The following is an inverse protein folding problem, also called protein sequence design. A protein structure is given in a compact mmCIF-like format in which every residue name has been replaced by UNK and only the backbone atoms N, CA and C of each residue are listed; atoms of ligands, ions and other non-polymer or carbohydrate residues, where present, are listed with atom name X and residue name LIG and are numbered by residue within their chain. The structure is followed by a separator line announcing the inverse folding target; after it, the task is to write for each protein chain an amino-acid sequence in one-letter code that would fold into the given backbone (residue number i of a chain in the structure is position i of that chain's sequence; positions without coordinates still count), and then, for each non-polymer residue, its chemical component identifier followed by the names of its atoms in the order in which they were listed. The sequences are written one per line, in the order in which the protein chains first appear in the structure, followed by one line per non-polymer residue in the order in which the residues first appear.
data_IF_088841670051
#
_entry.id   IF_088841670051
#
_cell.length_a   1.000
_cell.length_b   1.000
_cell.length_c   1.000
_cell.angle_alpha   90.00
_cell.angle_beta   90.00
_cell.angle_gamma   90.00
#
_symmetry.space_group_name_H-M   'P 1'
#
loop_
_entity.id
_entity.type
_entity.pdbx_description
1 polymer ?
#
# COMPACT_ATOMS: atom_id res chain seq x y z
N UNK A 1 16.52 -32.41 30.23
CA UNK A 1 15.47 -31.46 29.73
C UNK A 1 15.92 -31.91 28.47
N UNK A 2 14.95 -32.29 27.62
CA UNK A 2 14.91 -32.81 26.57
C UNK A 2 15.00 -31.80 24.78
N UNK A 3 16.36 -31.95 24.61
CA UNK A 3 16.93 -30.38 23.56
C UNK A 3 16.17 -31.33 22.24
N UNK A 4 15.39 -29.95 21.85
CA UNK A 4 14.28 -30.03 21.23
C UNK A 4 15.17 -30.14 19.21
N UNK A 5 14.73 -30.80 18.51
CA UNK A 5 15.35 -30.85 17.41
C UNK A 5 16.13 -29.68 16.38
N UNK A 6 16.94 -29.79 15.86
CA UNK A 6 17.54 -28.71 15.12
C UNK A 6 16.58 -27.96 14.14
N UNK A 7 15.85 -28.47 13.55
CA UNK A 7 14.58 -27.64 12.68
C UNK A 7 13.92 -27.05 13.40
N UNK A 8 13.35 -27.42 14.57
CA UNK A 8 12.12 -26.61 15.63
C UNK A 8 12.84 -25.87 16.73
N UNK A 9 14.18 -25.38 16.51
CA UNK A 9 14.97 -24.25 17.10
C UNK A 9 14.42 -23.08 16.98
N UNK A 10 14.52 -22.05 18.14
CA UNK A 10 14.32 -20.66 17.83
C UNK A 10 15.50 -19.60 17.21
N UNK A 11 16.35 -20.40 16.61
CA UNK A 11 17.25 -19.56 15.53
C UNK A 11 16.84 -18.94 14.70
N UNK A 12 17.29 -17.40 14.61
CA UNK A 12 16.35 -16.71 13.12
C UNK A 12 16.23 -17.60 11.76
N UNK A 13 17.73 -17.93 11.37
CA UNK A 13 17.40 -18.63 9.84
C UNK A 13 16.42 -20.16 10.14
N UNK A 14 16.44 -20.90 11.14
CA UNK A 14 15.01 -21.73 10.96
C UNK A 14 13.81 -21.17 11.44
N UNK A 15 13.80 -20.38 12.27
CA UNK A 15 12.42 -19.55 12.39
C UNK A 15 11.53 -19.20 11.42
N UNK A 16 12.37 -18.24 10.52
CA UNK A 16 11.81 -17.64 9.63
C UNK A 16 11.52 -18.76 8.13
N UNK A 17 11.59 -19.69 8.60
CA UNK A 17 11.20 -21.02 7.54
C UNK A 17 10.02 -21.99 8.14
N UNK A 18 9.47 -21.28 9.33
CA UNK A 18 8.42 -21.95 10.12
C UNK A 18 7.22 -21.73 9.56
N UNK A 19 5.83 -22.43 9.23
CA UNK A 19 5.24 -21.65 8.42
C UNK A 19 4.30 -20.68 9.26
N UNK A 20 4.53 -20.28 10.36
CA UNK A 20 3.27 -19.35 10.97
C UNK A 20 4.30 -18.17 10.46
N UNK A 21 5.67 -17.93 10.74
CA UNK A 21 6.32 -16.75 10.24
C UNK A 21 5.91 -16.53 8.76
N UNK A 22 5.87 -17.60 8.17
CA UNK A 22 5.83 -17.52 6.29
C UNK A 22 4.10 -16.93 5.82
N UNK A 23 3.57 -17.99 6.74
CA UNK A 23 1.96 -17.17 6.68
C UNK A 23 1.90 -15.73 6.80
N UNK A 24 2.15 -15.38 8.35
CA UNK A 24 2.27 -13.53 8.34
C UNK A 24 2.98 -13.12 7.40
N UNK A 25 4.36 -13.01 6.99
CA UNK A 25 4.86 -12.63 5.73
C UNK A 25 4.21 -12.55 4.36
N UNK A 26 3.31 -14.10 3.99
CA UNK A 26 2.73 -14.02 2.70
C UNK A 26 1.39 -13.09 2.81
N UNK A 27 0.29 -13.36 4.38
CA UNK A 27 -0.54 -12.52 4.15
C UNK A 27 0.11 -10.87 4.40
N UNK A 28 1.10 -10.63 4.79
CA UNK A 28 1.02 -9.24 4.44
C UNK A 28 2.18 -8.28 3.49
N UNK A 29 2.78 -9.05 2.45
CA UNK A 29 3.11 -9.59 0.99
C UNK A 29 1.62 -9.17 0.62
N UNK A 30 0.79 -10.33 0.68
CA UNK A 30 -0.34 -10.35 -0.07
C UNK A 30 -1.32 -9.10 -0.30
N UNK A 31 -1.68 -8.34 1.30
CA UNK A 31 -2.44 -7.65 1.63
C UNK A 31 -1.89 -6.38 1.02
N UNK A 32 -0.59 -6.20 1.34
CA UNK A 32 0.27 -5.10 0.71
C UNK A 32 0.42 -4.62 -1.16
N UNK A 33 0.12 -6.01 -1.47
CA UNK A 33 -0.18 -5.76 -2.97
C UNK A 33 -1.75 -5.60 -3.95
N UNK A 34 -2.50 -5.94 -2.79
CA UNK A 34 -4.33 -5.55 -2.59
C UNK A 34 -4.37 -4.32 -2.21
N UNK A 35 -3.73 -3.71 -1.52
CA UNK A 35 -4.00 -2.30 -1.25
C UNK A 35 -3.63 -1.47 -2.28
N UNK A 36 -2.33 -1.66 -2.79
CA UNK A 36 -1.91 -1.10 -4.01
C UNK A 36 -3.11 -0.97 -5.25
N UNK A 37 -3.53 -2.67 -5.79
CA UNK A 37 -4.33 -3.09 -6.22
C UNK A 37 -5.95 -2.11 -6.09
N UNK A 38 -6.12 -1.66 -5.11
CA UNK A 38 -7.53 -1.26 -4.81
C UNK A 38 -7.35 0.09 -4.61
N UNK A 39 -6.30 0.54 -4.40
CA UNK A 39 -5.54 1.96 -4.77
C UNK A 39 -5.74 2.21 -6.24
N UNK A 40 -5.17 1.76 -6.96
CA UNK A 40 -5.42 1.31 -8.47
C UNK A 40 -6.56 1.76 -9.12
N UNK A 41 -7.39 1.00 -8.96
CA UNK A 41 -8.61 1.24 -9.04
C UNK A 41 -9.46 1.70 -8.44
N UNK A 42 -9.43 2.83 -7.84
CA UNK A 42 -9.79 3.68 -6.86
C UNK A 42 -10.02 5.35 -7.76
N UNK A 43 -8.32 5.84 -7.69
CA UNK A 43 -7.80 6.37 -7.66
C UNK A 43 -7.16 6.23 -8.82
N UNK A 44 -7.10 5.81 -9.89
CA UNK A 44 -6.01 5.35 -10.79
C UNK A 44 -6.63 6.02 -12.10
N UNK A 45 -7.64 6.84 -12.15
CA UNK A 45 -8.05 7.53 -13.21
C UNK A 45 -8.09 9.36 -12.58
N UNK A 46 -7.97 9.69 -13.48
CA UNK A 46 -8.70 11.39 -13.45
C UNK A 46 -10.25 11.53 -13.44
N UNK A 47 -10.85 12.68 -12.98
CA UNK A 47 -12.11 13.35 -13.34
C UNK A 47 -12.62 13.08 -14.51
N UNK A 48 -13.79 12.57 -15.20
CA UNK A 48 -14.74 12.64 -16.62
C UNK A 48 -14.13 13.63 -17.00
N UNK A 49 -14.57 14.86 -16.94
CA UNK A 49 -14.47 16.64 -16.65
C UNK A 49 -13.42 16.64 -17.29
N UNK A 50 -12.38 16.50 -16.09
CA UNK A 50 -10.66 16.88 -16.63
C UNK A 50 -10.32 16.08 -18.16
N UNK A 51 -10.19 15.08 -18.15
CA UNK A 51 -10.20 14.06 -19.76
C UNK A 51 -10.93 15.08 -20.74
N UNK A 52 -12.33 15.27 -20.48
CA UNK A 52 -13.63 15.73 -21.74
C UNK A 52 -12.48 17.39 -21.84
N UNK A 53 -12.44 18.02 -20.82
CA UNK A 53 -11.74 19.38 -20.78
C UNK A 53 -10.16 19.28 -21.81
N UNK A 54 -9.49 17.81 -21.70
CA UNK A 54 -7.78 18.13 -22.39
C UNK A 54 -8.30 16.53 -23.00
N UNK A 55 -9.58 16.99 -24.15
CA UNK A 55 -10.08 16.57 -25.51
C UNK A 55 -10.51 15.26 -25.05
N UNK A 56 -10.63 14.45 -24.54
CA UNK A 56 -11.23 13.46 -24.58
C UNK A 56 -10.62 12.03 -24.37
N UNK A 57 -11.21 11.18 -24.10
CA UNK A 57 -10.54 9.96 -23.56
C UNK A 57 -9.47 8.85 -23.89
N UNK A 58 -9.15 9.85 -25.54
CA UNK A 58 -8.42 9.15 -26.79
C UNK A 58 -7.21 10.58 -26.90
N UNK A 59 -7.46 11.30 -25.95
CA UNK A 59 -6.25 12.39 -26.24
C UNK A 59 -4.50 11.70 -25.06
N UNK A 60 -4.12 12.65 -25.83
CA UNK A 60 -2.37 12.83 -25.13
C UNK A 60 -2.67 13.94 -23.95
N UNK A 61 -2.57 13.34 -22.67
CA UNK A 61 -3.03 14.42 -21.73
C UNK A 61 -2.56 13.79 -20.11
N UNK A 62 -1.45 14.84 -19.58
CA UNK A 62 -1.00 14.29 -18.23
C UNK A 62 -2.13 14.46 -16.88
N UNK A 63 -1.99 12.99 -16.14
CA UNK A 63 -2.59 13.21 -15.13
C UNK A 63 -2.22 12.54 -13.80
N UNK A 64 -2.33 13.41 -12.88
CA UNK A 64 -1.77 12.86 -11.51
C UNK A 64 -2.31 11.47 -11.02
N UNK A 65 -2.98 11.32 -11.38
CA UNK A 65 -4.09 10.05 -10.72
C UNK A 65 -2.43 8.51 -10.75
N UNK A 66 -2.97 7.67 -9.87
CA UNK A 66 -2.60 6.89 -9.20
C UNK A 66 -1.80 5.69 -10.35
N UNK A 67 -2.48 5.59 -11.40
CA UNK A 67 -2.11 5.31 -12.70
C UNK A 67 -0.17 5.52 -13.43
N UNK A 68 0.24 5.35 -13.10
CA UNK A 68 1.81 5.91 -13.40
C UNK A 68 2.13 6.38 -15.37
N UNK A 69 0.97 5.31 -15.91
CA UNK A 69 1.32 4.97 -17.14
C UNK A 69 0.97 6.01 -18.22
N UNK A 70 -0.46 6.55 -17.48
CA UNK A 70 -0.51 8.22 -18.23
C UNK A 70 0.13 9.22 -18.50
N UNK A 71 0.96 9.66 -17.20
CA UNK A 71 1.83 10.20 -17.16
C UNK A 71 3.35 10.09 -18.05
N UNK A 72 3.96 8.53 -17.97
CA UNK A 72 5.02 8.23 -18.80
C UNK A 72 4.28 8.44 -20.37
N UNK A 73 3.00 7.92 -21.15
CA UNK A 73 2.73 8.11 -22.09
C UNK A 73 2.66 9.29 -22.76
N UNK A 74 2.19 10.53 -21.97
CA UNK A 74 2.07 11.71 -21.76
C UNK A 74 3.46 12.42 -22.23
N UNK A 75 4.46 11.90 -21.57
CA UNK A 75 6.22 11.96 -21.70
C UNK A 75 6.87 11.66 -22.93
N UNK A 76 6.13 10.34 -23.89
CA UNK A 76 6.75 9.85 -25.19
C UNK A 76 6.14 10.14 -26.00
N UNK A 77 4.56 10.49 -25.79
CA UNK A 77 3.84 11.10 -27.11
C UNK A 77 3.88 12.43 -27.63
N UNK A 78 4.59 13.37 -26.49
CA UNK A 78 5.01 14.71 -26.95
C UNK A 78 6.12 14.90 -27.30
N UNK A 79 7.33 13.73 -27.04
CA UNK A 79 8.40 14.24 -27.76
C UNK A 79 9.13 14.90 -26.50
N UNK A 80 8.70 15.14 -25.35
CA UNK A 80 9.05 15.62 -24.59
C UNK A 80 10.52 15.29 -24.15
N UNK A 81 10.60 14.13 -23.30
CA UNK A 81 11.26 13.56 -22.43
C UNK A 81 11.36 11.93 -23.54
N UNK A 82 12.59 11.60 -23.76
CA UNK A 82 12.81 10.17 -24.10
C UNK A 82 12.81 9.48 -23.06
N UNK A 83 11.78 8.06 -22.76
CA UNK A 83 11.91 6.91 -22.12
C UNK A 83 13.42 6.14 -21.82
N UNK A 84 14.38 6.11 -20.83
CA UNK A 84 15.27 5.38 -20.74
C UNK A 84 14.97 4.02 -20.39
N UNK A 85 14.27 3.40 -19.18
CA UNK A 85 13.97 1.69 -19.43
C UNK A 85 12.97 1.41 -20.48
N UNK A 86 13.54 0.05 -21.13
CA UNK A 86 12.24 -0.29 -21.93
C UNK A 86 10.86 -0.23 -21.48
N UNK A 87 9.92 0.46 -22.31
CA UNK A 87 8.39 0.42 -22.17
C UNK A 87 8.29 -0.85 -21.17
N UNK A 88 8.57 -1.96 -21.46
CA UNK A 88 7.64 -2.98 -20.96
C UNK A 88 7.92 -2.98 -18.99
N UNK A 89 9.33 -2.45 -18.78
CA UNK A 89 9.30 -2.23 -17.45
C UNK A 89 8.79 -1.09 -16.51
N UNK A 90 8.62 -0.35 -18.07
CA UNK A 90 7.33 0.90 -16.61
C UNK A 90 5.41 0.11 -17.14
N UNK A 91 5.67 -1.16 -17.59
CA UNK A 91 4.05 -1.92 -17.92
C UNK A 91 3.77 -0.96 -18.74
N UNK A 92 4.03 -0.02 -20.16
CA UNK A 92 3.65 0.19 -20.89
C UNK A 92 2.80 -0.94 -21.82
N UNK A 93 3.98 -1.81 -21.84
CA UNK A 93 3.66 -3.11 -23.05
C UNK A 93 4.15 -4.54 -22.45
N UNK A 94 3.35 -5.18 -22.94
CA UNK A 94 4.04 -6.93 -22.68
C UNK A 94 5.17 -7.13 -23.62
N UNK A 95 5.68 -8.39 -22.77
CA UNK A 95 6.62 -8.98 -23.25
C UNK A 95 6.66 -9.25 -25.04
N UNK A 96 5.36 -8.80 -25.26
CA UNK A 96 4.98 -9.33 -27.06
C UNK A 96 4.90 -7.79 -27.43
N UNK A 97 5.12 -6.58 -26.72
CA UNK A 97 4.88 -5.91 -27.54
C UNK A 97 3.25 -4.89 -27.66
N UNK A 98 2.13 -5.78 -26.60
CA UNK A 98 1.02 -5.05 -27.13
C UNK A 98 0.70 -4.14 -25.63
N UNK A 99 0.05 -3.09 -25.69
CA UNK A 99 -0.22 -1.93 -24.99
C UNK A 99 -1.07 -2.51 -23.28
N UNK A 100 -0.64 -2.06 -22.76
CA UNK A 100 -1.05 -2.66 -21.51
C UNK A 100 -2.23 -1.70 -20.86
N UNK A 101 -2.92 -2.15 -20.42
CA UNK A 101 -4.18 -1.49 -19.69
C UNK A 101 -4.52 -1.56 -18.12
N UNK A 102 -5.02 -0.61 -17.07
CA UNK A 102 -5.90 -1.24 -15.98
C UNK A 102 -4.58 -1.63 -14.71
N UNK A 103 -4.83 -3.09 -14.60
CA UNK A 103 -4.13 -3.41 -13.15
C UNK A 103 -3.01 -4.33 -13.79
N UNK A 104 -2.63 -4.64 -14.81
CA UNK A 104 -1.95 -5.64 -15.39
C UNK A 104 -0.19 -4.47 -15.54
N UNK A 105 -0.85 -3.25 -16.01
CA UNK A 105 0.30 -2.08 -16.00
C UNK A 105 1.59 -2.06 -14.75
N UNK A 106 0.98 -2.65 -13.79
CA UNK A 106 1.88 -2.71 -12.45
C UNK A 106 2.26 -4.14 -12.22
N UNK A 107 2.46 -4.71 -13.03
CA UNK A 107 3.05 -5.87 -12.59
C UNK A 107 4.38 -5.92 -13.17
N UNK A 108 4.66 -5.49 -13.82
CA UNK A 108 6.14 -5.38 -14.63
C UNK A 108 6.91 -4.47 -13.11
N UNK A 109 6.42 -3.05 -13.15
CA UNK A 109 7.03 -2.49 -12.22
C UNK A 109 7.00 -3.34 -10.73
N UNK A 110 6.25 -3.91 -10.45
CA UNK A 110 5.72 -4.77 -9.06
C UNK A 110 7.17 -5.66 -8.70
N UNK A 111 6.98 -6.66 -9.81
CA UNK A 111 8.10 -7.57 -9.92
C UNK A 111 9.33 -7.04 -10.10
N UNK A 112 9.80 -6.04 -10.37
CA UNK A 112 11.43 -4.98 -9.99
C UNK A 112 11.44 -4.54 -9.23
N UNK A 113 10.70 -4.40 -7.76
CA UNK A 113 10.24 -3.82 -6.51
C UNK A 113 10.61 -5.30 -6.08
N UNK A 114 10.14 -6.09 -6.09
CA UNK A 114 10.21 -7.63 -5.51
C UNK A 114 11.75 -7.66 -5.66
N UNK A 115 12.22 -7.69 -7.27
CA UNK A 115 13.62 -8.08 -7.47
C UNK A 115 14.87 -7.77 -6.75
N UNK A 116 14.38 -6.21 -6.80
CA UNK A 116 15.05 -5.25 -5.73
C UNK A 116 15.92 -5.48 -4.34
N UNK A 117 13.95 -6.01 -3.87
CA UNK A 117 14.03 -6.03 -2.54
C UNK A 117 14.65 -7.23 -2.13
N UNK A 118 14.83 -8.39 -3.53
CA UNK A 118 15.57 -9.57 -3.09
C UNK A 118 16.95 -9.26 -3.46
N UNK A 119 17.35 -8.48 -4.04
CA UNK A 119 18.80 -8.20 -3.88
C UNK A 119 19.10 -7.64 -3.01
N UNK A 120 18.51 -6.11 -2.35
CA UNK A 120 18.85 -5.52 -0.94
C UNK A 120 18.94 -6.37 -0.18
N UNK A 121 17.53 -7.56 0.05
CA UNK A 121 17.44 -8.46 1.54
C UNK A 121 18.94 -9.23 1.55
N UNK A 122 19.46 -10.01 0.66
CA UNK A 122 20.56 -10.54 -0.16
C UNK A 122 21.91 -10.31 0.43
N UNK A 123 21.99 -8.88 0.15
CA UNK A 123 23.11 -8.07 -0.06
C UNK A 123 23.09 -7.60 1.89
N UNK A 124 22.03 -7.04 2.29
CA UNK A 124 21.88 -7.18 4.39
C UNK A 124 22.54 -8.48 4.92
N UNK A 125 22.18 -9.42 4.24
CA UNK A 125 22.77 -10.60 5.07
C UNK A 125 24.72 -10.96 4.32
N UNK A 126 24.87 -10.19 3.91
CA UNK A 126 26.25 -10.24 3.61
C UNK A 126 27.42 -9.66 4.45
N UNK A 127 28.96 -9.75 4.60
CA UNK A 127 29.05 -9.40 5.66
C UNK A 127 29.45 -8.00 5.14
N UNK A 128 29.96 -6.89 6.23
CA UNK A 128 30.02 -5.91 6.22
C UNK A 128 31.07 -5.27 5.16
N UNK A 129 31.96 -6.19 4.72
CA UNK A 129 32.95 -5.78 3.77
C UNK A 129 32.41 -5.62 2.57
N UNK A 130 31.52 -7.50 2.44
CA UNK A 130 30.86 -7.35 0.90
C UNK A 130 30.24 -5.98 0.88
N UNK A 131 29.29 -5.86 1.98
CA UNK A 131 28.34 -4.33 1.54
C UNK A 131 29.17 -3.20 1.16
N UNK A 132 29.90 -2.41 1.58
CA UNK A 132 30.68 -1.79 1.30
C UNK A 132 31.65 -1.58 0.45
N UNK A 133 31.75 -3.17 -0.17
CA UNK A 133 32.77 -3.37 -1.33
C UNK A 133 31.46 -3.28 -2.26
N UNK A 134 30.25 -3.68 -2.63
CA UNK A 134 29.20 -3.35 -3.61
C UNK A 134 28.26 -2.38 -3.18
N UNK A 135 28.45 -1.27 -2.19
CA UNK A 135 28.06 0.46 -2.52
C UNK A 135 28.97 1.26 -3.00
N UNK A 136 30.48 0.80 -3.12
CA UNK A 136 31.18 1.65 -3.89
C UNK A 136 31.53 1.39 -4.91
N UNK A 137 31.00 -0.19 -5.85
CA UNK A 137 30.92 -0.68 -6.63
C UNK A 137 30.15 -0.02 -7.77
N UNK A 138 28.62 0.15 -7.21
CA UNK A 138 27.69 0.63 -7.73
C UNK A 138 27.81 2.20 -7.58
N UNK A 139 28.02 2.92 -6.72
CA UNK A 139 28.08 4.16 -6.59
C UNK A 139 29.65 4.62 -8.08
N UNK A 140 30.55 4.35 -7.57
CA UNK A 140 31.55 4.37 -8.79
C UNK A 140 30.99 3.83 -10.18
N UNK A 141 30.43 2.86 -10.33
CA UNK A 141 30.01 2.27 -11.55
C UNK A 141 28.99 3.66 -12.26
N UNK A 142 28.26 3.86 -11.07
CA UNK A 142 27.08 4.63 -11.77
C UNK A 142 27.78 6.08 -11.98
N UNK A 143 28.40 6.94 -11.20
CA UNK A 143 29.07 7.58 -11.78
C UNK A 143 30.20 7.81 -12.61
N UNK A 144 30.63 7.02 -13.06
CA UNK A 144 31.07 6.55 -14.50
C UNK A 144 30.52 6.23 -15.36
N UNK A 145 29.41 5.46 -15.30
CA UNK A 145 28.44 5.32 -16.74
C UNK A 145 27.55 7.05 -16.54
N UNK A 146 27.64 7.94 -15.86
CA UNK A 146 27.38 9.58 -16.07
C UNK A 146 28.24 10.08 -16.39
N UNK A 147 29.04 10.41 -16.56
CA UNK A 147 30.10 11.18 -16.79
C UNK A 147 30.96 11.01 -17.72
N UNK A 148 31.05 9.70 -17.92
CA UNK A 148 32.70 9.13 -18.69
C UNK A 148 32.09 8.83 -20.32
N UNK A 149 31.31 8.72 -20.96
CA UNK A 149 30.81 9.34 -21.89
C UNK A 149 30.99 10.77 -22.63
N UNK A 150 30.89 11.18 -21.70
CA UNK A 150 30.87 13.09 -21.51
C UNK A 150 32.04 13.20 -21.62
N UNK A 151 32.78 12.65 -20.57
CA UNK A 151 34.61 13.01 -20.63
C UNK A 151 35.04 12.56 -21.85
N UNK A 152 34.92 10.73 -22.44
CA UNK A 152 35.61 10.62 -23.20
C UNK A 152 35.35 11.13 -24.92
N UNK A 153 34.20 11.80 -25.14
CA UNK A 153 33.63 11.95 -26.67
C UNK A 153 33.98 13.47 -26.37
N UNK A 154 34.02 14.21 -25.52
CA UNK A 154 34.75 15.52 -25.27
C UNK A 154 36.48 15.69 -25.90
N UNK A 155 37.18 14.46 -24.40
CA UNK A 155 38.62 14.87 -24.69
C UNK A 155 38.92 14.08 -26.12
N UNK A 156 38.82 12.85 -26.63
CA UNK A 156 38.61 12.53 -28.10
C UNK A 156 38.42 13.66 -29.34
N UNK A 157 37.19 14.21 -28.82
CA UNK A 157 37.16 15.69 -29.58
C UNK A 157 37.96 16.83 -29.75
N UNK A 158 38.48 17.10 -28.54
CA UNK A 158 39.69 18.06 -28.38
C UNK A 158 41.45 17.20 -28.99
N UNK A 159 41.51 16.29 -28.72
CA UNK A 159 42.48 15.48 -29.19
C UNK A 159 42.60 15.66 -31.01
N UNK A 160 41.33 15.57 -31.49
CA UNK A 160 41.03 15.43 -33.46
C UNK A 160 40.88 16.92 -33.86
N UNK A 161 40.32 17.38 -33.20
CA UNK A 161 39.86 18.77 -33.52
C UNK A 161 40.57 19.87 -32.89
N UNK A 162 41.26 20.01 -31.29
CA UNK A 162 41.90 21.25 -30.85
C UNK A 162 41.34 21.84 -30.15
N UNK A 163 41.63 21.94 -29.19
CA UNK A 163 40.81 22.72 -27.34
C UNK A 163 39.70 23.61 -28.06
N UNK A 164 38.63 23.16 -27.12
CA UNK A 164 37.32 23.50 -27.26
C UNK A 164 36.28 23.37 -26.14
N UNK A 165 35.26 24.15 -25.89
CA UNK A 165 34.55 24.34 -24.88
C UNK A 165 33.52 22.94 -25.38
N UNK A 166 32.96 22.43 -24.61
CA UNK A 166 31.55 21.36 -24.64
C UNK A 166 30.61 21.62 -25.22
N UNK A 167 30.26 22.68 -24.96
CA UNK A 167 28.81 23.79 -25.39
C UNK A 167 29.16 25.25 -26.08
N UNK A 168 28.30 25.51 -26.97
CA UNK A 168 28.20 26.85 -27.18
C UNK A 168 29.01 26.78 -29.04
N UNK A 169 29.59 25.63 -29.66
CA UNK A 169 29.65 25.08 -31.14
C UNK A 169 28.76 25.52 -31.90
N UNK A 170 28.98 26.09 -32.75
CA UNK A 170 28.47 26.30 -34.07
C UNK A 170 27.83 24.97 -35.04
N UNK A 171 28.67 24.00 -35.36
CA UNK A 171 28.51 22.81 -35.07
C UNK A 171 28.30 21.48 -34.17
N UNK A 172 26.81 21.07 -33.92
CA UNK A 172 26.30 20.21 -33.13
C UNK A 172 27.08 19.16 -32.98
N UNK A 173 28.14 18.26 -33.67
CA UNK A 173 29.17 17.38 -33.51
C UNK A 173 30.26 17.50 -32.38
N UNK A 174 30.52 18.91 -32.31
CA UNK A 174 31.17 19.27 -30.94
C UNK A 174 30.30 19.73 -29.49
N UNK A 175 29.10 19.78 -29.84
CA UNK A 175 28.68 20.32 -28.73
C UNK A 175 28.45 18.24 -28.09
N UNK A 176 28.87 18.52 -26.57
CA UNK A 176 28.90 16.89 -25.84
C UNK A 176 28.35 16.89 -24.72
N UNK A 177 27.34 18.11 -24.30
CA UNK A 177 26.51 17.98 -23.49
C UNK A 177 25.40 17.34 -23.26
N UNK A 178 24.63 16.77 -24.54
CA UNK A 178 23.73 15.95 -24.55
C UNK A 178 23.43 14.47 -23.87
N UNK A 179 25.23 14.13 -24.11
CA UNK A 179 25.49 12.63 -23.42
C UNK A 179 25.54 13.06 -21.53
N UNK A 180 25.20 13.68 -21.33
CA UNK A 180 24.65 14.88 -19.70
C UNK A 180 23.47 14.51 -19.42
N UNK A 181 22.45 14.67 -20.68
CA UNK A 181 21.00 14.79 -20.78
C UNK A 181 20.48 12.99 -20.35
N UNK A 182 21.06 12.12 -20.38
CA UNK A 182 20.34 10.63 -21.02
C UNK A 182 20.62 10.32 -19.47
N UNK A 183 21.81 10.51 -18.72
CA UNK A 183 21.63 9.62 -16.83
C UNK A 183 20.58 11.14 -16.28
N UNK A 184 20.73 11.80 -16.88
CA UNK A 184 19.52 12.86 -15.64
C UNK A 184 18.06 12.98 -16.21
N UNK A 185 17.66 12.35 -17.66
CA UNK A 185 16.31 11.88 -17.76
C UNK A 185 16.48 10.46 -17.16
N UNK A 186 17.30 9.39 -17.25
CA UNK A 186 17.13 7.92 -16.45
C UNK A 186 16.66 8.13 -14.65
N UNK A 187 17.55 9.21 -14.30
CA UNK A 187 17.27 9.65 -12.83
C UNK A 187 15.78 10.62 -12.45
N UNK A 188 15.28 11.07 -13.31
CA UNK A 188 14.07 11.70 -13.45
C UNK A 188 12.85 10.44 -13.85
N UNK A 189 13.07 9.76 -14.49
CA UNK A 189 12.33 8.60 -14.57
C UNK A 189 12.53 7.68 -13.14
N UNK A 190 13.49 7.21 -12.86
CA UNK A 190 13.52 6.27 -11.04
C UNK A 190 13.01 6.91 -10.12
N UNK A 191 13.00 8.30 -10.14
CA UNK A 191 12.57 9.45 -9.62
C UNK A 191 10.86 8.92 -9.32
N UNK A 192 10.43 9.70 -10.43
CA UNK A 192 8.87 9.63 -10.91
C UNK A 192 7.94 8.11 -10.42
N UNK A 193 9.18 7.23 -10.80
CA UNK A 193 8.62 5.39 -10.48
C UNK A 193 8.88 5.42 -9.53
N UNK A 194 10.13 5.79 -8.47
CA UNK A 194 10.07 5.72 -7.18
C UNK A 194 9.31 6.27 -6.40
N UNK A 195 8.40 7.22 -6.58
CA UNK A 195 7.63 8.15 -5.73
C UNK A 195 6.22 6.99 -6.28
N UNK A 196 5.78 6.52 -7.25
CA UNK A 196 4.28 5.96 -7.16
C UNK A 196 4.77 4.45 -6.39
N UNK A 197 5.90 3.93 -6.61
CA UNK A 197 5.92 2.68 -6.19
C UNK A 197 6.54 2.67 -4.73
N UNK A 198 7.10 3.80 -3.98
CA UNK A 198 7.31 3.96 -2.71
C UNK A 198 6.68 3.31 -1.50
N UNK A 199 5.63 2.99 -2.00
CA UNK A 199 4.78 2.08 -0.53
C UNK A 199 5.27 0.41 -0.98
N UNK A 200 5.28 0.25 -2.17
CA UNK A 200 4.92 -1.34 -2.25
C UNK A 200 7.00 -2.04 -2.16
N UNK A 201 7.68 -1.34 -2.50
CA UNK A 201 9.39 -1.21 -2.52
C UNK A 201 9.35 -1.15 -0.87
N UNK A 202 9.11 0.27 0.04
CA UNK A 202 9.37 0.23 1.17
C UNK A 202 8.59 -1.23 2.33
N UNK A 203 7.05 -1.20 2.07
CA UNK A 203 6.41 -2.13 2.51
C UNK A 203 7.58 -4.08 2.34
N UNK A 204 7.72 -4.34 1.28
CA UNK A 204 8.09 -5.46 0.64
C UNK A 204 10.07 -5.78 1.77
N UNK A 205 10.78 -4.02 1.63
CA UNK A 205 11.81 -3.71 2.27
C UNK A 205 11.55 -4.23 3.91
N UNK A 206 10.61 -3.32 4.63
CA UNK A 206 9.64 -3.36 5.75
C UNK A 206 9.94 -5.88 5.89
N UNK A 207 9.06 -5.99 5.36
CA UNK A 207 8.45 -7.51 5.79
C UNK A 207 9.55 -8.51 5.47
N UNK A 208 10.42 -8.00 4.77
CA UNK A 208 11.67 -9.54 4.05
C UNK A 208 12.78 -8.73 4.66
N UNK A 209 13.16 -7.26 4.90
CA UNK A 209 14.38 -6.95 5.67
C UNK A 209 13.97 -6.60 7.42
N UNK A 210 13.09 -6.88 7.58
CA UNK A 210 12.43 -7.26 9.05
C UNK A 210 12.58 -4.99 9.85
N UNK A 211 11.76 -4.34 9.31
CA UNK A 211 12.27 -2.92 9.11
C UNK A 211 10.60 -2.49 9.73
N UNK A 212 10.54 -2.16 10.87
CA UNK A 212 9.17 -1.60 11.48
C UNK A 212 9.21 -0.29 11.16
N UNK A 213 10.22 0.30 10.22
CA UNK A 213 10.18 2.06 10.25
C UNK A 213 9.84 1.95 8.61
N UNK A 214 10.34 0.58 7.85
CA UNK A 214 10.06 0.73 6.32
C UNK A 214 7.92 0.29 6.43
N UNK A 215 7.56 -0.60 7.55
CA UNK A 215 6.38 -0.59 6.95
C UNK A 215 5.55 0.48 7.83
N UNK A 216 5.96 1.41 8.67
CA UNK A 216 4.94 2.32 9.10
C UNK A 216 5.32 3.45 7.88
N UNK A 217 6.49 3.54 6.87
CA UNK A 217 6.68 4.56 6.00
C UNK A 217 5.80 4.20 5.03
N UNK A 218 5.64 2.99 4.18
CA UNK A 218 4.56 2.54 3.54
C UNK A 218 2.90 2.96 3.54
N UNK A 219 2.64 2.38 5.31
CA UNK A 219 1.38 2.24 5.44
C UNK A 219 0.96 4.22 5.43
N UNK A 220 2.11 4.94 6.29
CA UNK A 220 2.19 6.51 5.92
C UNK A 220 2.07 7.33 4.64
N UNK A 221 2.20 6.70 3.76
CA UNK A 221 2.24 6.86 2.26
C UNK A 221 0.97 6.77 1.33
N UNK A 222 0.60 5.59 2.08
CA UNK A 222 -1.32 5.05 1.37
C UNK A 222 -1.80 5.90 2.40
N UNK A 223 -1.91 6.06 3.89
CA UNK A 223 -2.75 7.24 4.18
C UNK A 223 -2.80 8.97 3.90
N UNK A 224 -1.24 9.14 3.62
CA UNK A 224 -1.42 10.39 2.33
C UNK A 224 -2.15 10.86 1.41
N UNK A 225 -1.63 9.14 0.31
CA UNK A 225 -2.46 9.61 -1.12
C UNK A 225 -4.19 9.64 -0.69
N UNK A 226 -4.80 8.85 0.37
CA UNK A 226 -6.22 8.35 0.70
C UNK A 226 -6.84 10.40 1.68
N UNK A 227 -5.63 11.13 2.02
CA UNK A 227 -5.86 12.29 3.10
C UNK A 227 -5.93 13.00 1.82
N UNK A 228 -4.79 13.15 0.54
CA UNK A 228 -5.32 13.89 -0.46
C UNK A 228 -6.87 13.80 -1.30
N UNK A 229 -6.83 12.53 -1.91
CA UNK A 229 -8.10 12.57 -1.72
C UNK A 229 -9.67 12.80 -1.09
N UNK A 230 -9.13 12.64 0.08
CA UNK A 230 -10.00 13.33 0.81
C UNK A 230 -10.23 15.03 1.16
N UNK A 231 -9.56 15.54 1.09
CA UNK A 231 -9.46 17.08 1.04
C UNK A 231 -9.89 17.26 -0.72
N UNK A 232 -9.76 16.47 -1.59
CA UNK A 232 -10.65 16.96 -2.36
C UNK A 232 -12.05 16.58 -2.30
N UNK A 233 -12.97 16.49 -1.70
CA UNK A 233 -14.10 15.78 -1.62
C UNK A 233 -15.15 16.97 -1.07
N UNK A 234 -14.08 18.35 -0.39
CA UNK A 234 -14.60 19.72 -0.67
C UNK A 234 -15.15 20.18 -1.83
N UNK A 235 -15.67 21.02 -1.92
CA UNK A 235 -16.18 21.66 -2.92
C UNK A 235 -15.18 23.12 -3.42
N UNK A 236 -15.41 23.10 -1.88
CA UNK A 236 -14.57 24.90 -1.91
C UNK A 236 -12.66 24.44 -2.31
N UNK A 237 -12.22 23.71 -2.03
CA UNK A 237 -10.96 22.89 -2.12
C UNK A 237 -11.24 22.89 -4.17
N UNK A 238 -11.75 21.99 -4.89
CA UNK A 238 -12.42 21.53 -5.77
C UNK A 238 -12.39 22.70 -6.90
N UNK A 239 -12.87 23.85 -6.39
CA UNK A 239 -13.15 25.08 -7.14
C UNK A 239 -12.04 25.79 -7.56
N UNK A 240 -11.11 25.79 -6.40
CA UNK A 240 -9.86 26.65 -6.34
C UNK A 240 -8.93 26.12 -7.02
N UNK A 241 -8.64 24.83 -6.78
CA UNK A 241 -7.35 23.92 -7.26
C UNK A 241 -7.72 22.66 -8.45
N UNK A 242 -8.51 22.86 -9.47
CA UNK A 242 -8.44 21.55 -10.03
C UNK A 242 -7.08 21.12 -10.71
N UNK A 243 -6.69 19.84 -10.18
CA UNK A 243 -6.06 18.98 -10.28
C UNK A 243 -6.54 17.62 -10.99
N UNK A 244 -7.68 17.79 -11.69
CA UNK A 244 -8.38 16.06 -12.31
C UNK A 244 -7.95 14.94 -11.43
N UNK A 245 -7.57 15.35 -10.51
CA UNK A 245 -7.85 13.89 -8.98
C UNK A 245 -9.23 13.31 -9.02
N UNK A 246 -9.73 12.38 -8.80
CA UNK A 246 -10.80 12.05 -8.31
C UNK A 246 -10.74 12.49 -6.54
N UNK A 247 -12.17 12.79 -6.02
CA UNK A 247 -12.43 12.49 -4.34
C UNK A 247 -12.56 11.40 -4.31
N UNK A 248 -12.64 10.92 -2.93
CA UNK A 248 -13.21 9.92 -1.90
C UNK A 248 -14.78 9.85 -2.79
N UNK A 249 -15.06 7.94 -3.36
CA UNK A 249 -15.94 7.71 -3.24
C UNK A 249 -16.99 7.87 -2.05
N UNK A 250 -17.84 8.38 -2.88
CA UNK A 250 -19.40 8.81 -2.00
C UNK A 250 -19.69 7.74 -0.72
N UNK A 251 -19.72 8.23 0.81
CA UNK A 251 -20.21 7.36 1.57
C UNK A 251 -21.41 6.63 2.00
N UNK A 252 -22.33 7.49 1.02
CA UNK A 252 -23.99 7.85 0.64
C UNK A 252 -24.25 6.80 -0.51
N UNK A 253 -24.80 5.73 -0.23
CA UNK A 253 -25.43 4.85 -1.62
C UNK A 253 -26.53 3.98 -0.43
N UNK A 254 -27.58 3.48 -1.59
CA UNK A 254 -28.33 2.43 -0.88
C UNK A 254 -27.35 0.65 -0.28
N UNK A 255 -27.88 0.45 0.72
CA UNK A 255 -27.09 -1.00 1.15
C UNK A 255 -27.81 -2.11 0.25
N UNK A 256 -26.61 -2.41 -0.93
CA UNK A 256 -27.27 -3.23 -2.01
C UNK A 256 -26.40 -4.64 -1.79
N UNK A 257 -25.65 -4.58 -0.87
CA UNK A 257 -24.60 -5.88 -0.83
C UNK A 257 -24.61 -6.44 -0.08
N UNK A 258 -24.17 -7.67 0.60
CA UNK A 258 -24.25 -8.93 1.68
C UNK A 258 -25.69 -8.56 2.27
N UNK A 259 -26.86 -8.81 1.49
CA UNK A 259 -28.46 -9.42 2.00
C UNK A 259 -28.86 -7.84 2.57
N UNK A 260 -28.28 -6.55 1.80
CA UNK A 260 -28.36 -4.92 2.18
C UNK A 260 -27.70 -4.81 3.78
N UNK A 261 -26.52 -5.19 3.61
CA UNK A 261 -25.82 -4.89 4.48
C UNK A 261 -24.92 -3.34 4.71
N UNK A 262 -24.34 -3.61 3.23
CA UNK A 262 -23.54 -2.41 3.16
C UNK A 262 -23.63 -2.29 1.78
N UNK A 263 -23.26 -0.28 1.15
CA UNK A 263 -23.14 -0.26 0.04
C UNK A 263 -22.01 -0.41 -0.71
N UNK A 264 -22.13 -0.28 -1.94
CA UNK A 264 -20.76 -1.01 -2.59
C UNK A 264 -19.43 -0.09 -2.84
N UNK A 265 -19.87 1.95 -2.02
CA UNK A 265 -19.12 2.78 -2.25
C UNK A 265 -18.35 2.68 -0.44
N UNK A 266 -19.18 2.26 -0.09
CA UNK A 266 -18.36 2.15 1.70
C UNK A 266 -17.75 1.00 1.76
N UNK A 267 -18.48 0.04 0.82
CA UNK A 267 -17.21 -1.26 1.15
C UNK A 267 -16.08 -0.95 0.12
N UNK A 268 -15.61 -0.36 -1.14
CA UNK A 268 -14.62 0.20 -1.23
C UNK A 268 -13.61 0.79 0.09
N UNK A 269 -14.28 1.69 0.31
CA UNK A 269 -13.29 2.19 1.61
C UNK A 269 -12.72 1.62 2.56
N UNK A 270 -14.06 0.86 3.06
CA UNK A 270 -13.48 -0.21 4.26
C UNK A 270 -12.74 -1.29 3.82
N UNK A 271 -13.00 -1.60 2.53
CA UNK A 271 -11.56 -2.67 2.16
C UNK A 271 -10.29 -2.36 2.12
N UNK A 272 -9.99 -0.95 1.76
CA UNK A 272 -8.89 -0.39 1.73
C UNK A 272 -8.03 -0.26 2.68
N UNK A 273 -9.41 0.05 3.89
CA UNK A 273 -8.78 -0.24 5.33
C UNK A 273 -8.39 -1.25 6.30
N UNK A 274 -9.10 -1.86 5.73
CA UNK A 274 -9.17 -3.33 6.28
C UNK A 274 -7.76 -3.75 5.73
N UNK A 275 -7.47 -3.41 4.45
CA UNK A 275 -6.12 -3.98 3.63
C UNK A 275 -4.54 -3.65 5.01
N UNK A 276 -5.14 -2.14 5.13
CA UNK A 276 -4.00 -1.45 5.37
C UNK A 276 -3.94 -1.84 6.91
N UNK A 277 -4.74 -2.12 7.76
CA UNK A 277 -4.82 -3.25 9.01
C UNK A 277 -3.94 -4.51 8.81
N UNK A 278 -4.52 -4.63 8.14
CA UNK A 278 -4.00 -6.41 7.65
C UNK A 278 -2.41 -6.58 7.60
N UNK A 279 -2.25 -5.52 6.53
CA UNK A 279 -0.87 -5.56 6.07
C UNK A 279 0.16 -5.24 7.42
N UNK A 280 -0.45 -4.01 8.26
CA UNK A 280 0.16 -3.04 9.24
C UNK A 280 0.66 -4.18 10.24
N UNK A 281 -0.61 -5.03 10.62
CA UNK A 281 -0.57 -5.87 11.86
C UNK A 281 0.00 -7.28 11.44
N UNK A 282 0.14 -7.42 11.34
CA UNK A 282 0.76 -8.93 10.07
C UNK A 282 2.24 -8.99 9.88
N UNK A 283 2.53 -7.75 9.44
CA UNK A 283 3.86 -6.98 9.22
C UNK A 283 4.68 -6.94 10.40
N UNK A 284 4.05 -5.88 11.29
CA UNK A 284 4.84 -5.85 13.17
C UNK A 284 4.82 -6.91 13.52
N UNK A 285 3.81 -7.37 13.80
CA UNK A 285 3.76 -9.04 14.00
C UNK A 285 5.15 -10.00 13.83
N UNK A 286 5.41 -10.21 12.54
CA UNK A 286 6.79 -11.00 11.92
C UNK A 286 7.44 -10.32 13.02
N UNK A 287 7.87 -9.17 12.64
CA UNK A 287 9.03 -8.02 12.83
C UNK A 287 9.40 -8.71 14.61
N UNK A 288 8.50 -7.87 15.34
CA UNK A 288 8.22 -8.47 17.15
C UNK A 288 8.81 -9.87 16.93
N UNK A 289 7.94 -10.21 16.67
CA UNK A 289 7.88 -12.41 16.98
C UNK A 289 9.55 -12.17 16.98
N UNK A 290 9.98 -12.17 15.63
CA UNK A 290 11.47 -12.34 15.39
C UNK A 290 12.45 -11.78 16.23
N UNK A 291 12.42 -10.24 16.37
CA UNK A 291 12.75 -9.73 17.51
C UNK A 291 12.90 -10.46 18.77
N UNK A 292 11.76 -10.90 19.56
CA UNK A 292 11.68 -11.22 20.50
C UNK A 292 12.47 -12.80 20.80
N UNK A 293 12.32 -13.36 19.42
CA UNK A 293 13.03 -14.67 19.38
C UNK A 293 14.85 -14.57 19.32
N UNK A 294 14.56 -13.35 19.06
CA UNK A 294 16.47 -12.88 18.77
C UNK A 294 17.19 -12.84 20.35
N UNK A 295 16.52 -12.10 20.86
CA UNK A 295 16.79 -11.56 22.39
C UNK A 295 16.82 -12.49 23.10
N UNK A 296 16.10 -13.87 23.06
CA UNK A 296 16.33 -15.09 23.98
C UNK A 296 17.69 -15.74 24.08
N UNK A 297 18.17 -15.84 25.18
CA UNK A 297 19.10 -16.81 25.43
C UNK A 297 19.12 -18.27 24.59
N UNK A 298 20.72 -18.40 24.78
CA UNK A 298 21.00 -19.77 23.42
C UNK A 298 20.13 -20.72 24.09
N UNK A 299 20.52 -21.15 25.24
CA UNK A 299 19.36 -22.38 26.26
C UNK A 299 18.06 -21.63 25.59
N UNK A 300 17.54 -21.28 25.64
CA UNK A 300 16.13 -21.01 26.22
C UNK A 300 15.48 -21.55 24.43
N UNK A 301 16.45 -21.20 23.69
CA UNK A 301 16.26 -21.52 22.19
C UNK A 301 16.06 -22.62 21.50
N UNK A 302 16.56 -23.64 22.56
CA UNK A 302 16.13 -25.11 22.07
C UNK A 302 15.57 -26.11 23.04
N UNK A 303 15.22 -25.16 24.06
CA UNK A 303 14.39 -25.56 24.87
C UNK A 303 13.40 -26.05 24.26
N UNK A 304 12.69 -27.12 24.84
CA UNK A 304 11.35 -27.83 24.37
C UNK A 304 9.87 -26.80 25.22
N UNK A 305 10.30 -26.39 26.23
CA UNK A 305 9.15 -25.63 26.77
C UNK A 305 8.78 -24.07 26.20
N UNK A 306 10.06 -23.24 26.14
CA UNK A 306 10.04 -22.13 25.34
C UNK A 306 9.10 -22.27 24.08
N UNK A 307 10.15 -23.35 23.47
CA UNK A 307 9.94 -23.37 22.12
C UNK A 307 8.32 -23.46 21.36
N UNK A 308 7.31 -24.87 22.58
CA UNK A 308 6.28 -24.53 22.79
C UNK A 308 5.25 -23.51 22.71
N UNK A 309 5.53 -22.72 24.38
CA UNK A 309 5.17 -21.39 24.45
C UNK A 309 5.41 -20.24 23.43
N UNK A 310 6.34 -20.75 22.81
CA UNK A 310 6.62 -19.45 21.24
C UNK A 310 5.08 -19.91 20.56
N UNK A 311 5.51 -21.23 19.99
CA UNK A 311 4.78 -22.16 18.99
C UNK A 311 3.17 -21.43 19.15
N UNK A 312 2.33 -21.37 20.78
CA UNK A 312 1.27 -21.20 21.43
C UNK A 312 1.04 -19.69 21.29
N UNK A 313 1.80 -18.53 21.68
CA UNK A 313 1.70 -17.27 21.12
C UNK A 313 1.29 -16.59 19.94
N UNK A 314 2.32 -17.57 18.95
CA UNK A 314 2.83 -17.65 17.32
C UNK A 314 0.96 -17.37 16.84
N UNK A 315 0.20 -18.75 17.09
CA UNK A 315 -0.81 -19.40 16.36
C UNK A 315 -2.30 -18.50 17.48
N UNK A 316 -2.06 -18.23 18.62
CA UNK A 316 -2.89 -17.52 19.00
C UNK A 316 -3.26 -16.04 18.55
N UNK A 317 -1.32 -15.16 18.20
CA UNK A 317 -1.72 -14.01 17.55
C UNK A 317 -2.57 -14.44 16.20
N UNK A 318 -2.41 -15.29 15.18
CA UNK A 318 -3.11 -15.44 13.97
C UNK A 318 -4.57 -15.34 13.91
N UNK A 319 -4.76 -16.26 15.39
CA UNK A 319 -5.84 -16.29 15.51
C UNK A 319 -6.86 -14.83 15.91
N UNK A 320 -6.31 -14.34 16.53
CA UNK A 320 -6.87 -13.06 17.22
C UNK A 320 -6.97 -11.56 16.16
N UNK A 321 -5.47 -11.29 15.47
CA UNK A 321 -5.42 -11.40 13.96
C UNK A 321 -6.72 -11.31 13.34
N UNK A 322 -7.09 -12.54 12.72
CA UNK A 322 -8.17 -12.53 11.84
C UNK A 322 -9.50 -12.11 12.68
N UNK A 323 -9.57 -12.85 13.97
CA UNK A 323 -11.22 -12.76 14.22
C UNK A 323 -11.45 -11.31 15.06
N UNK A 324 -10.35 -10.38 15.32
CA UNK A 324 -10.60 -9.00 15.67
C UNK A 324 -10.88 -8.53 14.37
N UNK A 325 -10.06 -8.62 13.07
CA UNK A 325 -10.18 -7.83 11.98
C UNK A 325 -11.40 -8.12 11.29
N UNK A 326 -11.97 -9.45 11.21
CA UNK A 326 -13.26 -9.46 11.00
C UNK A 326 -14.48 -9.12 11.87
N UNK A 327 -14.17 -8.91 13.18
CA UNK A 327 -14.99 -8.19 13.70
C UNK A 327 -15.08 -6.29 13.99
N UNK A 328 -13.93 -5.92 13.75
CA UNK A 328 -13.86 -4.64 13.02
C UNK A 328 -14.32 -4.53 12.03
N UNK A 329 -14.18 -4.95 10.66
CA UNK A 329 -14.66 -4.63 9.48
C UNK A 329 -16.14 -4.93 9.20
N UNK A 330 -16.99 -5.90 10.30
CA UNK A 330 -18.41 -5.99 10.50
C UNK A 330 -19.38 -4.93 11.20
N UNK A 331 -18.21 -4.82 12.02
CA UNK A 331 -19.03 -3.42 13.40
C UNK A 331 -18.84 -2.13 12.69
N UNK A 332 -17.92 -2.01 11.49
CA UNK A 332 -17.59 -0.41 10.76
C UNK A 332 -18.83 -0.41 9.50
N UNK A 333 -18.99 -1.67 8.91
CA UNK A 333 -19.70 -1.90 8.12
C UNK A 333 -20.89 -1.57 8.45
N UNK A 334 -21.75 -2.12 9.85
CA UNK A 334 -23.01 -1.43 10.28
C UNK A 334 -22.82 -0.96 10.94
N UNK A 335 -21.47 0.44 11.25
CA UNK A 335 -21.80 1.28 11.90
C UNK A 335 -21.73 2.99 11.01
N UNK A 336 -21.76 2.45 9.69
CA UNK A 336 -21.87 3.01 7.94
C UNK A 336 -23.38 3.27 8.04
N UNK A 337 -23.92 2.05 8.07
CA UNK A 337 -25.53 2.19 7.72
C UNK A 337 -26.63 2.21 9.25
N UNK A 338 -26.02 2.41 10.02
CA UNK A 338 -27.01 2.88 11.21
C UNK A 338 -27.99 3.39 11.08
N UNK A 339 -28.02 4.59 10.48
CA UNK A 339 -29.02 5.31 9.84
C UNK A 339 -30.34 4.57 9.18
N UNK A 340 -30.15 3.98 8.12
CA UNK A 340 -31.16 3.09 7.59
C UNK A 340 -31.16 2.24 8.53
N UNK A 341 -30.74 2.22 9.48
CA UNK A 341 -31.21 0.43 10.54
C UNK A 341 -32.35 1.39 11.19
N UNK A 342 -32.13 2.68 11.77
CA UNK A 342 -33.27 3.39 12.72
C UNK A 342 -34.05 3.92 12.10
N UNK A 343 -33.44 4.32 10.71
CA UNK A 343 -34.89 4.52 9.71
C UNK A 343 -36.31 3.33 9.35
N UNK A 344 -35.48 2.16 9.17
CA UNK A 344 -36.01 0.92 9.37
C UNK A 344 -36.90 0.32 10.63
N UNK A 345 -36.20 0.88 11.62
CA UNK A 345 -36.92 0.35 12.92
C UNK A 345 -38.05 1.34 13.43
N UNK A 346 -37.60 3.09 13.33
CA UNK A 346 -38.54 3.62 13.36
C UNK A 346 -39.92 3.85 12.32
N UNK A 347 -39.97 3.14 11.21
CA UNK A 347 -41.17 2.84 10.37
C UNK A 347 -41.70 1.95 10.28
N UNK A 348 -40.83 0.72 11.35
CA UNK A 348 -41.60 -0.57 12.04
C UNK A 348 -42.39 -0.41 12.94
N UNK A 349 -42.28 0.95 13.77
CA UNK A 349 -42.98 1.40 14.83
C UNK A 349 -44.21 2.51 14.40
N UNK A 350 -44.43 1.98 13.39
CA UNK A 350 -45.44 3.26 12.60
C UNK A 350 -46.79 3.22 13.47
N UNK A 351 -47.11 4.40 14.24
CA UNK A 351 -48.52 4.88 14.65
C UNK A 351 -48.49 5.83 15.27
N UNK A 352 -47.46 6.77 15.86
CA UNK A 352 -47.32 7.67 16.48
C UNK A 352 -46.67 9.14 16.16
N UNK A 353 -47.50 10.60 16.32
CA UNK A 353 -46.77 11.64 15.77
C UNK A 353 -44.99 11.92 15.93
N UNK A 354 -44.86 11.24 17.32
CA UNK A 354 -43.12 11.21 17.05
C UNK A 354 -42.59 10.68 16.30
N UNK A 355 -42.79 9.42 16.25
CA UNK A 355 -42.70 8.56 14.78
C UNK A 355 -42.12 9.48 13.30
N UNK A 356 -43.16 9.72 13.11
CA UNK A 356 -43.22 10.94 12.06
C UNK A 356 -41.99 12.09 11.93
N UNK A 357 -42.36 12.89 13.48
CA UNK A 357 -40.80 13.70 13.46
C UNK A 357 -39.82 13.24 13.59
N UNK A 358 -39.31 12.24 14.00
CA UNK A 358 -38.03 11.67 14.32
C UNK A 358 -37.64 11.09 12.79
N UNK A 359 -38.73 10.44 12.18
CA UNK A 359 -38.38 10.03 10.36
C UNK A 359 -38.17 10.75 9.95
N UNK A 360 -38.79 12.40 9.82
CA UNK A 360 -38.62 13.50 9.13
C UNK A 360 -37.17 14.09 9.74
N UNK A 361 -36.91 14.28 10.64
CA UNK A 361 -35.53 14.76 11.42
C UNK A 361 -34.41 13.90 11.03
N UNK A 362 -34.40 12.73 10.60
CA UNK A 362 -33.41 12.11 10.54
C UNK A 362 -32.99 11.75 9.23
N UNK A 363 -34.30 11.78 8.37
CA UNK A 363 -34.77 12.71 6.70
C UNK A 363 -33.41 14.00 6.81
N UNK A 364 -33.90 14.79 7.24
CA UNK A 364 -33.05 16.19 7.26
C UNK A 364 -31.88 16.03 7.72
N UNK A 365 -31.43 15.73 8.37
CA UNK A 365 -30.10 14.80 9.22
C UNK A 365 -29.18 14.37 7.89
N UNK A 366 -29.49 13.73 6.98
CA UNK A 366 -28.87 12.48 5.97
C UNK A 366 -28.47 13.38 5.47
N UNK A 367 -28.86 14.44 4.92
CA UNK A 367 -27.59 15.87 3.91
C UNK A 367 -26.62 15.79 4.62
N UNK A 368 -25.84 15.20 5.87
CA UNK A 368 -24.67 15.46 6.53
C UNK A 368 -24.53 14.26 7.12
N UNK A 369 -25.66 13.11 6.58
CA UNK A 369 -25.60 11.99 7.14
C UNK A 369 -24.62 10.71 7.42
N UNK A 370 -23.32 10.54 7.06
CA UNK A 370 -22.56 9.04 7.61
C UNK A 370 -21.59 9.53 8.75
N UNK A 371 -21.44 10.89 8.96
CA UNK A 371 -20.43 10.90 10.29
C UNK A 371 -21.27 10.93 11.47
N UNK A 372 -22.51 11.16 11.24
CA UNK A 372 -23.68 11.25 11.98
C UNK A 372 -23.87 9.91 12.54
N UNK A 373 -24.14 9.05 11.63
CA UNK A 373 -24.23 7.89 11.73
C UNK A 373 -23.60 6.93 12.55
N UNK A 374 -21.86 7.26 11.99
CA UNK A 374 -21.22 6.46 12.84
C UNK A 374 -21.03 7.10 13.92
N UNK A 375 -20.92 8.36 14.69
CA UNK A 375 -21.16 8.90 15.91
C UNK A 375 -22.12 8.55 16.90
N UNK A 376 -23.37 8.21 16.41
CA UNK A 376 -24.69 7.44 17.15
C UNK A 376 -24.64 6.40 17.51
N UNK A 377 -24.04 5.53 16.41
CA UNK A 377 -23.71 3.97 16.57
C UNK A 377 -22.61 3.98 17.57
N UNK A 378 -21.78 4.79 17.82
CA UNK A 378 -21.02 4.62 19.07
C UNK A 378 -20.96 5.37 20.15
N UNK A 379 -22.58 6.03 20.07
CA UNK A 379 -22.88 6.46 21.61
C UNK A 379 -23.84 5.28 21.91
N UNK A 380 -25.07 4.49 20.82
CA UNK A 380 -25.37 3.54 21.38
C UNK A 380 -24.75 2.31 21.41
N UNK A 381 -23.50 1.65 21.35
CA UNK A 381 -22.31 0.71 21.49
C UNK A 381 -22.21 1.32 23.33
N UNK A 382 -21.68 2.07 22.85
CA UNK A 382 -20.85 2.97 24.39
C UNK A 382 -22.31 2.66 25.82
N UNK A 383 -23.68 3.54 25.41
CA UNK A 383 -24.98 2.51 25.84
C UNK A 383 -24.90 1.56 26.41
N UNK A 384 -24.84 0.51 25.67
CA UNK A 384 -24.97 -1.03 25.75
C UNK A 384 -24.08 -1.29 26.81
N UNK A 385 -22.87 -0.93 27.47
CA UNK A 385 -22.52 -0.94 28.66
C UNK A 385 -23.11 -1.29 29.86
N UNK A 386 -23.55 -0.30 29.40
CA UNK A 386 -24.93 -0.56 30.89
C UNK A 386 -26.15 -1.76 30.76
N UNK A 387 -26.43 -1.92 29.60
CA UNK A 387 -27.58 -3.34 29.47
C UNK A 387 -27.27 -4.34 29.25
N UNK A 388 -26.13 -4.87 28.86
CA UNK A 388 -25.73 -5.75 28.12
C UNK A 388 -24.39 -6.33 29.71
N UNK A 389 -24.76 -7.84 29.87
CA UNK A 389 -23.95 -8.44 30.91
C UNK A 389 -21.97 -8.27 29.98
N UNK A 390 -21.58 -7.55 29.57
CA UNK A 390 -20.54 -7.49 28.91
C UNK A 390 -19.60 -9.19 29.43
N UNK A 391 -19.42 -9.23 30.47
CA UNK A 391 -18.62 -10.11 31.28
C UNK A 391 -19.15 -11.42 30.59
N UNK A 392 -20.09 -11.83 30.41
CA UNK A 392 -21.04 -12.87 30.26
C UNK A 392 -20.58 -12.84 28.85
N UNK A 393 -20.62 -12.29 27.94
CA UNK A 393 -20.36 -12.58 26.34
C UNK A 393 -19.20 -12.58 26.23
N UNK A 394 -18.00 -12.05 26.90
CA UNK A 394 -16.64 -12.65 26.84
C UNK A 394 -16.24 -13.76 27.32
N UNK A 395 -17.05 -14.23 28.15
CA UNK A 395 -16.96 -15.37 28.19
C UNK A 395 -17.50 -16.27 27.77
N UNK A 396 -18.31 -16.36 27.12
CA UNK A 396 -18.86 -17.45 26.32
C UNK A 396 -17.82 -17.21 24.77
N UNK A 397 -17.68 -16.38 24.40
CA UNK A 397 -16.28 -16.30 23.30
C UNK A 397 -15.07 -16.85 23.76
N UNK A 398 -14.57 -16.43 25.06
CA UNK A 398 -13.43 -17.26 24.87
C UNK A 398 -13.54 -18.39 25.26
N UNK A 399 -14.92 -19.35 26.15
CA UNK A 399 -15.35 -20.96 26.27
C UNK A 399 -15.41 -20.98 24.52
N UNK A 400 -15.45 -20.41 23.49
CA UNK A 400 -15.79 -20.73 22.14
C UNK A 400 -14.42 -20.96 21.73
N UNK A 401 -13.73 -19.98 21.78
CA UNK A 401 -12.08 -19.96 21.42
C UNK A 401 -11.51 -21.34 21.41
N UNK A 402 -11.93 -21.09 23.06
CA UNK A 402 -10.65 -22.29 23.78
C UNK A 402 -11.11 -23.62 23.49
N UNK A 403 -12.35 -23.79 22.97
CA UNK A 403 -12.85 -25.10 22.07
C UNK A 403 -12.44 -25.18 20.62
N UNK A 404 -12.88 -24.53 20.05
CA UNK A 404 -11.64 -24.44 18.63
C UNK A 404 -10.02 -24.73 19.06
N UNK A 405 -9.47 -24.15 20.02
CA UNK A 405 -7.84 -24.47 20.33
C UNK A 405 -8.07 -26.17 20.91
N UNK A 406 -9.02 -26.52 21.61
CA UNK A 406 -8.86 -27.84 21.59
C UNK A 406 -9.17 -29.27 20.69
N UNK A 407 -9.56 -29.05 19.72
CA UNK A 407 -10.05 -29.49 18.68
C UNK A 407 -8.75 -29.85 17.56
N UNK A 408 -7.52 -28.96 17.89
CA UNK A 408 -6.32 -29.86 17.28
C UNK A 408 -5.71 -30.62 18.68
#
# INVERSE_FOLDING_TARGET
METVPESQTLHIPKLRRRWQVLVLQLISTASLLLVMKRMNSVFGSCTDQFIADSGGPESTYWCPAYEHTRGLRYWTDSDSIDLFLPDFVHGLVDLSGNTLSGDATFVAPVLLCAAITAIWVYILHQSEKIQMWVNRLISLGFVGWMILPFLLSWIYAMVVSGPHLPFGQENPAYNHIDHLWEPFMFIFEMIFLGIVFAPILAGLMGIWGLSKRMITWAVGYFLMVVGIHAMLTFEGITDAVDVGLQPLPGQIGDATLYGGLVSPLSLTLISIAILIIVFMESGLAVISHLEYAAMLPEEAKRNSEYVTQFRNVMNSHIVHMVSITAVVALTTAIALEFDDFLISLVGLLEGSQWSGQVRESLELQLTYGKVISAGLFLLVVAGMRFVLPWQRVTGIIETGMSRIRSTD
#
